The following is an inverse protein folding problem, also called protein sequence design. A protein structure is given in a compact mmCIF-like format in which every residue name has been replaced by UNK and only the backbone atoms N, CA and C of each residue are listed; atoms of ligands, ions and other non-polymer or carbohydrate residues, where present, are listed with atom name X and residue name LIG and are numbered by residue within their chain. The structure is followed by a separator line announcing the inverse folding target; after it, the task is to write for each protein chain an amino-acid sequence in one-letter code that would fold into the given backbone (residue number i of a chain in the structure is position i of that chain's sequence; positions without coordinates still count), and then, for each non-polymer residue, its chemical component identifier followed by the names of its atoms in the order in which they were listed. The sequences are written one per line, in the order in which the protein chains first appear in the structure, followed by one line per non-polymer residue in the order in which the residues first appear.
data_IF_728481831090
#
_entry.id   IF_728481831090
#
_cell.length_a   1.000
_cell.length_b   1.000
_cell.length_c   1.000
_cell.angle_alpha   90.00
_cell.angle_beta   90.00
_cell.angle_gamma   90.00
#
_symmetry.space_group_name_H-M   'P 1'
#
loop_
_entity.id
_entity.type
_entity.pdbx_description
1 polymer ?
#
# COMPACT_ATOMS: atom_id res chain seq x y z
N UNK A 1 -9.92 -5.80 19.81
CA UNK A 1 -8.79 -3.94 19.94
C UNK A 1 -7.63 -4.11 19.18
N UNK A 2 -8.17 -3.13 18.07
CA UNK A 2 -6.91 -3.11 16.93
C UNK A 2 -6.04 -2.40 17.19
N UNK A 3 -4.54 -3.27 16.81
CA UNK A 3 -3.39 -2.66 17.25
C UNK A 3 -2.54 -3.12 15.75
N UNK A 4 -1.69 -1.89 15.99
CA UNK A 4 -0.72 -1.80 14.66
C UNK A 4 0.67 -1.37 15.16
N UNK A 5 1.56 -2.35 15.06
CA UNK A 5 2.81 -2.45 15.61
C UNK A 5 3.92 -2.51 14.07
N UNK A 6 4.82 -1.85 14.06
CA UNK A 6 6.04 -1.94 13.68
C UNK A 6 6.45 -3.37 13.02
N UNK A 7 6.79 -3.76 12.26
CA UNK A 7 7.56 -4.91 11.98
C UNK A 7 8.73 -5.06 11.56
N UNK A 8 9.84 -6.49 12.31
CA UNK A 8 10.87 -6.55 12.25
C UNK A 8 11.35 -7.25 11.31
N UNK A 9 12.43 -7.48 11.10
CA UNK A 9 13.12 -8.73 9.94
C UNK A 9 12.35 -9.93 10.06
N UNK A 10 12.29 -10.21 11.70
CA UNK A 10 11.74 -12.05 12.01
C UNK A 10 10.28 -11.69 11.57
N UNK A 11 9.15 -10.83 11.42
CA UNK A 11 8.08 -11.12 10.86
C UNK A 11 8.08 -11.22 9.76
N UNK A 12 9.16 -10.94 9.25
CA UNK A 12 9.09 -11.56 7.27
C UNK A 12 8.08 -12.45 7.07
N UNK A 13 8.49 -13.97 7.43
CA UNK A 13 7.82 -14.89 7.24
C UNK A 13 5.61 -14.83 7.30
N UNK A 14 5.45 -13.73 8.49
CA UNK A 14 4.30 -13.79 8.65
C UNK A 14 3.80 -12.51 7.45
N UNK A 15 4.72 -11.60 7.30
CA UNK A 15 4.12 -10.77 6.17
C UNK A 15 3.65 -11.73 4.86
N UNK A 16 4.66 -12.55 4.45
CA UNK A 16 4.81 -13.28 3.35
C UNK A 16 3.34 -14.40 3.20
N UNK A 17 2.91 -14.81 4.38
CA UNK A 17 1.79 -15.52 4.67
C UNK A 17 0.20 -14.53 4.57
N UNK A 18 0.47 -13.42 5.32
CA UNK A 18 -0.72 -12.16 5.00
C UNK A 18 -1.03 -11.76 3.75
N UNK A 19 0.41 -11.57 2.94
CA UNK A 19 0.20 -11.56 1.48
C UNK A 19 -0.22 -12.65 0.58
N UNK A 20 -0.05 -13.44 1.14
CA UNK A 20 -0.73 -14.94 0.66
C UNK A 20 -1.67 -14.68 0.44
N UNK A 21 -2.08 -15.14 1.39
CA UNK A 21 -3.96 -15.13 1.92
C UNK A 21 -4.98 -14.19 0.80
N UNK A 22 -4.40 -12.75 1.52
CA UNK A 22 -5.15 -11.68 1.21
C UNK A 22 -4.76 -11.46 -0.52
N UNK A 23 -4.23 -11.51 -1.11
CA UNK A 23 -3.97 -10.89 -2.74
C UNK A 23 -4.72 -11.89 -2.94
N UNK A 24 -4.48 -13.66 -2.77
CA UNK A 24 -5.41 -14.45 -3.45
C UNK A 24 -6.94 -14.16 -3.24
N UNK A 25 -7.84 -13.76 -2.38
CA UNK A 25 -8.66 -13.06 -2.47
C UNK A 25 -9.25 -11.86 -3.10
N UNK A 26 -8.33 -10.57 -3.04
CA UNK A 26 -8.23 -9.56 -3.56
C UNK A 26 -7.68 -9.37 -4.89
N UNK A 27 -6.93 -9.94 -5.36
CA UNK A 27 -6.79 -9.81 -7.36
C UNK A 27 -7.21 -10.86 -7.91
N UNK A 28 -8.38 -11.79 -7.20
CA UNK A 28 -8.61 -12.92 -8.40
C UNK A 28 -9.55 -12.32 -9.58
N UNK A 29 -10.14 -11.44 -9.58
CA UNK A 29 -10.65 -10.48 -10.81
C UNK A 29 -9.91 -9.73 -11.49
N UNK A 30 -9.05 -9.49 -11.13
CA UNK A 30 -8.23 -8.57 -11.86
C UNK A 30 -6.49 -9.41 -12.94
N UNK A 31 -6.34 -9.95 -11.77
CA UNK A 31 -5.30 -10.65 -12.32
C UNK A 31 -5.15 -12.49 -12.13
N UNK A 32 -4.36 -13.14 -12.71
CA UNK A 32 -4.84 -14.51 -12.80
C UNK A 32 -3.84 -15.22 -11.80
N UNK A 33 -4.40 -16.39 -11.13
CA UNK A 33 -3.46 -17.34 -9.93
C UNK A 33 -2.08 -16.98 -10.35
N UNK A 34 -1.44 -17.07 -11.37
CA UNK A 34 -0.57 -17.48 -11.75
C UNK A 34 -0.02 -16.09 -11.82
N UNK A 35 0.12 -14.57 -12.20
CA UNK A 35 0.22 -13.42 -12.10
C UNK A 35 0.70 -13.42 -10.57
N UNK A 36 -0.21 -13.26 -10.08
CA UNK A 36 -0.45 -12.99 -8.51
C UNK A 36 0.44 -13.78 -7.66
N UNK A 37 0.70 -14.92 -7.79
CA UNK A 37 1.96 -15.93 -7.00
C UNK A 37 3.42 -15.27 -7.64
N UNK A 38 3.65 -15.21 -9.24
CA UNK A 38 4.24 -14.05 -9.68
C UNK A 38 4.86 -12.68 -8.99
N UNK A 39 4.36 -12.24 -9.15
CA UNK A 39 4.17 -10.54 -8.06
C UNK A 39 4.25 -10.84 -6.70
N UNK A 40 4.21 -11.92 -5.94
CA UNK A 40 4.05 -11.93 -4.68
C UNK A 40 5.43 -12.43 -4.63
N UNK A 41 5.85 -13.28 -5.22
CA UNK A 41 7.59 -14.22 -5.38
C UNK A 41 8.21 -12.98 -5.50
N UNK A 42 8.37 -11.89 -6.63
CA UNK A 42 9.14 -10.59 -6.65
C UNK A 42 8.92 -9.45 -5.72
N UNK A 43 7.61 -9.25 -5.07
CA UNK A 43 7.36 -7.78 -4.32
C UNK A 43 7.99 -8.50 -3.22
N UNK A 44 7.45 -9.79 -2.33
CA UNK A 44 7.17 -10.44 -0.95
C UNK A 44 8.45 -11.02 -0.51
N UNK A 45 9.77 -11.14 -1.54
CA UNK A 45 10.29 -12.25 -1.08
C UNK A 45 11.35 -11.55 -0.03
N UNK A 46 11.76 -12.49 1.01
CA UNK A 46 12.61 -12.11 2.41
C UNK A 46 13.58 -10.94 1.86
N UNK A 47 14.69 -11.00 0.47
CA UNK A 47 15.79 -10.27 0.50
C UNK A 47 15.05 -8.85 0.14
N UNK A 48 14.12 -9.01 -0.82
CA UNK A 48 13.43 -7.59 -1.19
C UNK A 48 12.56 -6.65 0.05
N UNK A 49 11.68 -7.25 0.96
CA UNK A 49 11.41 -6.46 2.32
C UNK A 49 12.43 -6.29 3.50
N UNK A 50 13.48 -6.97 3.35
CA UNK A 50 14.80 -6.71 4.59
C UNK A 50 15.60 -5.82 4.09
N UNK A 51 15.52 -5.47 2.48
CA UNK A 51 16.02 -4.33 2.04
C UNK A 51 15.55 -3.19 1.75
N UNK A 52 14.51 -3.30 1.89
CA UNK A 52 12.93 -2.31 1.69
C UNK A 52 13.25 -1.69 3.20
N UNK A 53 13.14 -2.43 4.44
CA UNK A 53 13.18 -2.21 5.93
C UNK A 53 14.81 -1.27 6.11
N UNK A 54 15.87 -2.02 6.02
CA UNK A 54 16.98 -1.32 5.72
C UNK A 54 17.53 0.02 4.94
N UNK A 55 16.24 0.02 4.38
CA UNK A 55 16.63 1.15 3.42
C UNK A 55 15.46 2.52 3.65
N UNK A 56 14.38 2.06 4.96
CA UNK A 56 13.97 2.98 5.97
C UNK A 56 12.53 2.95 5.25
N UNK A 57 11.60 1.88 5.22
CA UNK A 57 10.42 1.93 4.51
C UNK A 57 9.75 0.84 6.02
N UNK A 58 8.86 1.78 6.50
CA UNK A 58 7.96 1.18 7.56
C UNK A 58 7.08 0.29 7.33
N UNK A 59 7.43 -0.92 7.45
CA UNK A 59 6.13 -1.78 7.38
C UNK A 59 5.15 -2.56 8.97
N UNK A 60 4.62 -2.26 8.97
CA UNK A 60 3.54 -2.83 10.28
C UNK A 60 2.26 -3.86 9.85
N UNK A 61 1.85 -4.27 10.60
CA UNK A 61 1.17 -5.54 11.04
C UNK A 61 -0.09 -4.87 12.16
N UNK A 62 -1.17 -5.27 11.03
CA UNK A 62 -2.52 -5.00 11.78
C UNK A 62 -3.01 -6.29 12.38
N UNK A 63 -3.76 -6.00 13.65
CA UNK A 63 -4.03 -7.20 14.50
C UNK A 63 -5.22 -6.93 14.87
N UNK A 64 -5.97 -7.55 15.26
CA UNK A 64 -7.35 -7.78 15.83
C UNK A 64 -7.20 -8.82 17.03
N UNK A 65 -6.87 -8.13 18.62
CA UNK A 65 -6.47 -8.95 19.35
C UNK A 65 -5.11 -9.76 19.17
N UNK A 66 -4.87 -10.81 19.27
CA UNK A 66 -3.69 -11.62 18.85
C UNK A 66 -4.05 -12.14 17.40
N UNK A 67 -4.85 -11.91 16.59
CA UNK A 67 -5.27 -12.15 15.11
C UNK A 67 -4.42 -11.47 14.01
N UNK A 68 -3.25 -11.83 13.53
CA UNK A 68 -3.07 -10.48 12.10
C UNK A 68 -3.90 -10.64 11.23
N UNK A 69 -5.03 -9.65 10.96
CA UNK A 69 -5.90 -9.20 9.94
C UNK A 69 -4.82 -8.58 8.64
N UNK A 70 -4.03 -8.00 8.92
CA UNK A 70 -3.73 -7.21 7.56
C UNK A 70 -1.62 -6.52 7.99
N UNK A 71 -1.88 -5.93 6.69
CA UNK A 71 -0.15 -4.98 6.32
C UNK A 71 -0.25 -3.91 6.06
N UNK A 72 0.34 -2.79 6.24
CA UNK A 72 0.90 -1.43 5.34
C UNK A 72 2.35 -1.49 5.34
N UNK A 73 2.96 -0.64 4.16
CA UNK A 73 4.04 -0.29 4.27
C UNK A 73 4.28 1.06 3.47
N UNK A 74 4.55 1.86 4.15
CA UNK A 74 5.35 3.20 3.62
C UNK A 74 6.42 3.86 4.02
N UNK A 75 6.85 5.04 3.11
CA UNK A 75 8.57 5.48 3.48
C UNK A 75 8.26 7.22 2.69
N UNK A 76 8.79 7.98 2.97
CA UNK A 76 9.37 8.97 2.12
C UNK A 76 10.03 8.30 1.11
N UNK A 77 9.70 8.85 0.16
CA UNK A 77 10.27 8.91 -1.42
C UNK A 77 11.17 10.02 -1.57
N UNK A 78 11.19 11.39 -1.54
CA UNK A 78 11.55 12.63 -1.18
C UNK A 78 11.34 13.45 -0.42
N UNK A 79 12.06 14.47 0.37
CA UNK A 79 11.86 15.41 1.39
C UNK A 79 10.48 15.88 1.56
N UNK A 80 9.50 16.25 0.23
CA UNK A 80 8.14 16.61 0.49
C UNK A 80 7.13 15.42 0.21
N UNK A 81 7.71 14.29 -0.55
CA UNK A 81 6.50 13.13 -0.37
C UNK A 81 6.59 11.65 -0.20
N UNK A 82 5.39 11.65 0.68
CA UNK A 82 5.65 10.28 1.55
C UNK A 82 5.07 9.19 0.38
N UNK A 83 5.43 7.89 0.61
CA UNK A 83 4.70 6.75 -0.06
C UNK A 83 4.05 5.71 0.30
N UNK A 84 2.81 5.73 0.66
CA UNK A 84 2.16 4.72 0.54
C UNK A 84 2.56 3.35 -0.21
N UNK A 85 3.55 2.52 -0.02
CA UNK A 85 3.60 1.18 -0.83
C UNK A 85 2.63 0.15 -0.41
N UNK A 86 1.78 -0.04 0.46
CA UNK A 86 0.88 -1.18 0.76
C UNK A 86 0.17 -0.72 1.81
N UNK A 87 -0.90 -1.18 1.87
CA UNK A 87 -2.10 -1.08 2.45
C UNK A 87 -3.34 -2.20 2.04
N UNK A 88 -3.62 -3.54 3.09
CA UNK A 88 -4.06 -4.94 2.41
C UNK A 88 -4.70 -4.85 4.20
N UNK A 89 -6.04 -5.73 4.10
CA UNK A 89 -6.98 -6.30 5.02
C UNK A 89 -7.12 -7.20 4.83
N UNK A 90 -7.57 -7.98 5.39
CA UNK A 90 -8.05 -9.26 4.76
C UNK A 90 -9.60 -9.44 4.44
N UNK A 91 -9.88 -9.60 3.63
CA UNK A 91 -11.43 -9.60 3.12
C UNK A 91 -12.67 -9.99 4.28
N UNK A 92 -12.38 -10.79 4.94
CA UNK A 92 -13.38 -10.48 6.43
C UNK A 92 -13.19 -9.76 7.08
N UNK A 93 -12.43 -8.59 7.05
CA UNK A 93 -12.65 -7.10 8.12
C UNK A 93 -13.00 -6.00 7.51
N UNK A 94 -12.62 -6.40 5.96
CA UNK A 94 -13.38 -5.06 5.29
C UNK A 94 -14.87 -4.46 5.82
N UNK A 95 -15.17 -3.14 5.34
CA UNK A 95 -16.01 -2.80 5.98
C UNK A 95 -16.79 -2.40 7.17
N UNK A 96 -15.50 -2.51 7.98
CA UNK A 96 -15.73 -2.13 9.33
C UNK A 96 -15.02 -1.13 9.73
N UNK A 97 -14.66 0.02 9.11
CA UNK A 97 -13.79 1.24 8.99
C UNK A 97 -12.16 0.92 9.52
N UNK A 98 -11.61 -0.15 9.39
CA UNK A 98 -10.48 -0.76 10.06
C UNK A 98 -9.04 -0.01 8.67
N UNK A 99 -9.46 -0.25 7.79
CA UNK A 99 -8.77 0.68 6.56
C UNK A 99 -8.43 2.37 6.76
N UNK A 100 -9.33 3.08 7.46
CA UNK A 100 -8.90 4.20 8.06
C UNK A 100 -8.20 4.19 8.86
N UNK A 101 -8.13 3.25 10.05
CA UNK A 101 -7.05 3.08 11.10
C UNK A 101 -5.38 2.91 10.64
N UNK A 102 -5.64 2.28 9.22
CA UNK A 102 -4.11 1.94 8.70
C UNK A 102 -3.82 3.39 7.73
N UNK A 103 -4.71 4.14 7.28
CA UNK A 103 -4.37 4.76 6.18
C UNK A 103 -4.05 6.33 7.40
N UNK A 104 -4.96 6.39 8.77
CA UNK A 104 -4.34 7.53 9.59
C UNK A 104 -3.25 6.84 9.75
N UNK A 105 -2.53 6.14 9.94
CA UNK A 105 -1.19 5.53 10.82
C UNK A 105 -0.19 6.16 9.45
N UNK A 106 -0.41 6.00 8.30
CA UNK A 106 0.40 6.41 7.15
C UNK A 106 0.26 8.28 7.23
N UNK A 107 -0.66 8.68 7.27
CA UNK A 107 -0.77 10.11 7.19
C UNK A 107 -0.05 10.64 8.51
N UNK A 108 -0.28 10.05 10.02
CA UNK A 108 0.55 10.68 10.89
C UNK A 108 1.52 10.62 10.82
N UNK A 109 2.33 9.46 10.30
CA UNK A 109 4.05 9.30 10.01
C UNK A 109 4.31 10.43 8.57
N UNK A 110 3.45 10.44 7.75
CA UNK A 110 3.68 11.66 6.97
C UNK A 110 3.92 13.26 7.42
N UNK A 111 2.66 12.91 8.18
CA UNK A 111 2.63 14.35 9.05
C UNK A 111 4.30 14.58 9.84
N UNK A 112 4.24 13.71 10.69
CA UNK A 112 5.75 14.01 11.38
C UNK A 112 6.56 14.37 10.62
N UNK A 113 6.65 14.25 9.44
CA UNK A 113 8.10 14.38 8.46
C UNK A 113 7.76 15.69 7.35
N UNK A 114 6.85 16.09 7.91
CA UNK A 114 6.45 17.39 7.10
C UNK A 114 5.70 17.55 5.39
N UNK A 115 6.10 15.79 4.99
CA UNK A 115 5.72 15.75 3.93
C UNK A 115 4.36 16.52 3.38
N UNK A 116 4.76 17.11 2.01
CA UNK A 116 3.65 17.85 1.53
C UNK A 116 1.92 17.12 0.78
N UNK A 117 2.54 15.81 0.61
CA UNK A 117 2.48 14.72 -0.57
C UNK A 117 2.35 13.31 0.18
N UNK A 118 1.18 12.52 -0.10
CA UNK A 118 0.73 11.83 0.34
C UNK A 118 0.67 10.45 -1.30
N UNK A 119 1.40 9.81 -1.74
CA UNK A 119 1.35 8.98 -2.67
C UNK A 119 0.98 7.67 -2.87
N UNK A 120 0.48 7.09 -3.66
CA UNK A 120 0.29 5.62 -3.85
C UNK A 120 0.05 5.61 -5.47
N UNK A 121 0.54 3.99 -5.55
CA UNK A 121 -0.55 3.56 -6.83
C UNK A 121 -1.24 2.74 -6.68
N UNK A 122 -2.14 2.34 -7.73
CA UNK A 122 -3.47 1.29 -7.59
C UNK A 122 -3.83 0.86 -9.03
N UNK A 123 -3.86 -0.77 -8.97
CA UNK A 123 -4.52 -1.11 -10.53
C UNK A 123 -5.44 -0.33 -10.61
N UNK A 124 -5.63 -0.11 -12.17
CA UNK A 124 -7.48 0.61 -12.49
C UNK A 124 -8.31 -0.06 -12.72
N UNK A 125 -8.38 -1.24 -12.47
CA UNK A 125 -9.36 -2.49 -12.35
C UNK A 125 -9.75 -2.83 -10.87
N UNK A 126 -8.99 -2.14 -9.90
CA UNK A 126 -9.21 -1.99 -8.23
C UNK A 126 -10.23 -1.32 -8.22
N UNK A 127 -11.42 -1.10 -8.64
CA UNK A 127 -12.41 -0.13 -8.09
C UNK A 127 -12.74 0.10 -7.07
N UNK A 128 -12.90 -1.07 -6.19
CA UNK A 128 -13.22 -0.79 -4.93
C UNK A 128 -11.75 -0.13 -4.03
N UNK A 129 -10.55 0.08 -4.50
CA UNK A 129 -9.94 0.29 -3.40
C UNK A 129 -9.34 1.62 -4.10
N UNK A 130 -9.52 2.20 -5.33
CA UNK A 130 -9.62 3.50 -5.76
C UNK A 130 -10.98 4.61 -5.35
N UNK A 131 -12.32 4.05 -5.23
CA UNK A 131 -13.52 4.25 -4.33
C UNK A 131 -13.10 4.60 -3.10
N UNK A 132 -12.05 3.62 -2.21
CA UNK A 132 -11.78 3.92 -0.52
C UNK A 132 -11.00 5.19 -0.31
N UNK A 133 -9.45 5.24 -1.70
CA UNK A 133 -9.10 6.14 -1.52
C UNK A 133 -9.20 7.24 -2.20
N UNK A 134 -10.22 7.56 -2.65
CA UNK A 134 -11.46 8.62 -3.21
C UNK A 134 -11.96 9.33 -1.85
N UNK A 135 -12.42 8.58 -0.85
CA UNK A 135 -13.13 8.92 0.48
C UNK A 135 -12.02 9.19 1.17
N UNK A 136 -10.80 8.92 1.08
CA UNK A 136 -9.86 9.80 1.60
C UNK A 136 -9.28 10.97 1.28
N UNK A 137 -9.67 11.07 0.44
CA UNK A 137 -9.07 12.16 -0.55
C UNK A 137 -8.37 12.81 -1.54
N UNK A 138 -7.59 11.21 -1.88
CA UNK A 138 -7.24 11.03 -2.78
C UNK A 138 -7.30 11.54 -4.18
N UNK A 139 -7.25 11.67 -5.46
CA UNK A 139 -7.17 12.28 -6.82
C UNK A 139 -6.13 11.23 -7.78
N UNK A 140 -6.27 11.01 -8.87
CA UNK A 140 -5.93 10.43 -9.87
C UNK A 140 -4.97 11.40 -10.42
N UNK A 141 -3.26 11.40 -10.40
CA UNK A 141 -2.57 12.37 -10.78
C UNK A 141 -2.05 11.74 -12.55
N UNK A 142 -1.73 10.46 -12.35
CA UNK A 142 -0.97 10.09 -13.73
C UNK A 142 -1.61 8.55 -13.54
N UNK A 143 -1.45 8.25 -15.27
CA UNK A 143 -1.83 6.63 -15.56
C UNK A 143 -0.48 6.79 -15.49
N UNK A 144 -0.16 5.02 -15.36
CA UNK A 144 0.74 4.75 -15.52
C UNK A 144 0.70 3.16 -16.02
N UNK A 145 1.31 3.31 -17.59
CA UNK A 145 1.16 1.69 -18.06
C UNK A 145 2.61 0.96 -18.06
N UNK A 146 3.00 -0.17 -17.52
CA UNK A 146 4.56 -0.99 -17.20
C UNK A 146 4.26 -2.14 -17.62
N UNK A 147 5.42 -2.55 -17.78
CA UNK A 147 5.64 -4.38 -17.77
C UNK A 147 6.66 -4.85 -16.68
N UNK A 148 5.47 -5.77 -15.54
CA UNK A 148 5.81 -5.91 -14.89
C UNK A 148 7.66 -7.19 -14.93
N UNK A 149 7.54 -8.12 -15.80
CA UNK A 149 8.33 -8.61 -16.83
C UNK A 149 6.99 -8.89 -18.24
N UNK A 150 8.58 -9.57 -19.20
CA UNK A 150 8.19 -10.18 -20.57
C UNK A 150 6.80 -10.18 -20.46
N UNK A 151 5.92 -9.90 -21.13
CA UNK A 151 4.67 -10.18 -22.02
C UNK A 151 3.73 -9.96 -20.52
N UNK A 152 3.67 -9.25 -19.24
CA UNK A 152 2.51 -9.20 -18.00
C UNK A 152 2.86 -7.25 -18.02
N UNK A 153 1.87 -6.72 -18.29
CA UNK A 153 1.81 -5.60 -18.21
C UNK A 153 0.48 -5.28 -17.12
N UNK A 154 0.71 -4.46 -16.35
CA UNK A 154 0.39 -3.60 -15.41
C UNK A 154 0.02 -1.92 -15.96
N UNK A 155 -1.77 -1.69 -15.19
CA UNK A 155 -2.18 -0.59 -15.57
C UNK A 155 -2.93 0.13 -13.85
N UNK A 156 -1.75 0.87 -14.08
CA UNK A 156 -1.86 1.65 -12.79
C UNK A 156 -2.33 3.09 -12.77
N UNK A 157 -2.85 3.67 -11.54
CA UNK A 157 -2.91 4.87 -11.64
C UNK A 157 -1.77 5.61 -10.39
N UNK A 158 -1.25 6.34 -10.52
CA UNK A 158 -0.72 6.76 -9.12
C UNK A 158 -1.73 8.08 -8.60
N UNK A 159 -1.93 7.91 -7.42
CA UNK A 159 -2.97 9.08 -6.76
C UNK A 159 -2.75 9.52 -5.82
N UNK A 160 -2.76 10.85 -5.81
CA UNK A 160 -2.38 11.81 -4.91
C UNK A 160 -3.38 12.35 -3.61
N UNK A 161 -2.83 12.49 -2.46
CA UNK A 161 -3.62 13.55 -1.71
C UNK A 161 -2.68 14.67 -1.01
N UNK A 162 -3.00 15.87 -1.52
CA UNK A 162 -2.28 16.54 -0.57
C UNK A 162 -2.49 16.94 0.98
N UNK A 163 -1.05 17.45 1.69
CA UNK A 163 -1.26 17.30 3.09
C UNK A 163 -1.04 18.71 3.40
N UNK A 164 -1.44 18.82 4.66
CA UNK A 164 -1.93 20.26 4.79
C UNK A 164 -0.31 21.59 4.95
N UNK A 165 -1.34 22.56 3.77
CA UNK A 165 -0.55 23.37 3.57
C UNK A 165 0.23 23.62 2.37
N UNK A 166 -0.08 22.85 1.11
CA UNK A 166 0.40 22.23 -0.03
C UNK A 166 -0.99 22.44 -0.84
N UNK A 167 -1.17 23.69 -1.05
CA UNK A 167 -1.42 23.61 -2.78
C UNK A 167 -1.22 22.50 -3.96
N UNK A 168 -1.62 21.63 -4.17
CA UNK A 168 -1.73 20.62 -5.27
C UNK A 168 -0.79 21.41 -6.55
N UNK A 169 0.55 20.55 -6.85
CA UNK A 169 1.59 21.54 -8.17
C UNK A 169 0.60 21.91 -9.23
N UNK A 170 0.35 22.75 -9.60
CA UNK A 170 0.10 23.38 -10.73
C UNK A 170 0.60 22.84 -11.54
N UNK A 171 -0.12 21.85 -13.24
CA UNK A 171 0.18 21.51 -13.78
C UNK A 171 0.67 22.50 -14.49
N UNK A 172 1.15 23.61 -14.95
CA UNK A 172 1.84 24.27 -16.00
C UNK A 172 1.28 23.71 -17.53
N UNK A 173 0.92 24.07 -18.35
CA UNK A 173 0.72 23.93 -19.57
C UNK A 173 2.00 23.74 -20.43
#
# INVERSE_FOLDING_TARGET
MITLRAATPEDIPLLQELAQAIWHQVFTSIITPEQTDLMLSKMYDAVTIRREMANGTIWKIARDGTTPIGYLSYSMITPEECKLHKIYLDPAHHGKGLGKILMQDALEYAHARQARLLSLRVNRANHKAIRAYHSFGFTEAESIDWEFIPGFHLHDFRMLKPLDGGSAPRTDQ
#
